data_IF_640631850013
#
_entry.id   IF_640631850013
#
_cell.length_a   1.000
_cell.length_b   1.000
_cell.length_c   1.000
_cell.angle_alpha   90.00
_cell.angle_beta   90.00
_cell.angle_gamma   90.00
#
_symmetry.space_group_name_H-M   'P 1'
#
loop_
_entity.id
_entity.type
_entity.pdbx_description
1 polymer ?
#
# COMPACT_ATOMS: atom_id res chain seq x y z
N UNK A 1 -3.31 -22.05 -3.23
CA UNK A 1 -2.68 -20.67 -3.59
C UNK A 1 -2.46 -19.45 -3.16
N UNK A 2 -3.71 -19.19 -2.61
CA UNK A 2 -4.42 -17.77 -1.86
C UNK A 2 -3.54 -17.44 -0.92
N UNK A 3 -3.21 -18.40 -0.30
CA UNK A 3 -2.69 -18.46 0.70
C UNK A 3 -1.39 -18.29 0.70
N UNK A 4 -0.80 -18.95 -0.51
CA UNK A 4 0.74 -19.00 -0.82
C UNK A 4 1.14 -17.28 -1.78
N UNK A 5 -0.34 -17.24 -1.88
CA UNK A 5 0.30 -15.50 -2.71
C UNK A 5 0.18 -14.30 -1.41
N UNK A 6 -0.39 -14.56 -0.49
CA UNK A 6 -0.52 -13.79 0.62
C UNK A 6 0.90 -13.91 1.42
N UNK A 7 0.89 -15.10 1.23
CA UNK A 7 2.56 -14.88 1.87
C UNK A 7 3.78 -14.31 1.22
N UNK A 8 3.55 -14.44 0.13
CA UNK A 8 4.65 -13.68 -0.56
C UNK A 8 4.62 -12.27 -0.85
N UNK A 9 3.03 -11.54 -1.08
CA UNK A 9 2.61 -10.67 -1.48
C UNK A 9 1.98 -9.71 -0.10
N UNK A 10 2.41 -8.95 0.82
CA UNK A 10 1.94 -8.65 1.34
C UNK A 10 1.93 -7.35 1.53
N UNK A 11 2.79 -6.82 0.84
CA UNK A 11 3.23 -5.12 0.53
C UNK A 11 2.89 -4.28 -0.92
N UNK A 12 2.03 -3.54 -1.13
CA UNK A 12 2.00 -2.71 -2.01
C UNK A 12 2.47 -1.14 -2.02
N UNK A 13 2.37 -0.85 -3.23
CA UNK A 13 2.78 0.65 -3.33
C UNK A 13 1.70 1.16 -4.78
N UNK A 14 1.26 2.12 -4.81
CA UNK A 14 0.33 3.22 -5.52
C UNK A 14 0.78 4.68 -5.35
N UNK A 15 0.66 5.19 -6.54
CA UNK A 15 0.48 6.40 -6.57
C UNK A 15 -1.18 6.97 -6.96
N UNK A 16 -1.66 7.77 -6.54
CA UNK A 16 -3.08 8.14 -6.47
C UNK A 16 -3.08 9.00 -7.67
N UNK A 17 -3.36 8.50 -8.34
CA UNK A 17 -4.06 9.45 -10.03
C UNK A 17 -4.98 9.41 -10.48
N UNK A 18 -6.05 8.08 -9.51
CA UNK A 18 -7.75 7.94 -10.58
C UNK A 18 -8.00 7.30 -9.45
N UNK A 19 -9.15 6.96 -9.76
CA UNK A 19 -10.65 6.48 -9.06
C UNK A 19 -9.98 5.57 -8.68
N UNK A 20 -9.05 4.44 -9.39
CA UNK A 20 -9.15 3.09 -9.57
C UNK A 20 -7.89 2.77 -8.67
N UNK A 21 -7.12 3.82 -8.22
CA UNK A 21 -6.05 3.66 -7.33
C UNK A 21 -6.20 3.65 -5.84
N UNK A 22 -7.87 4.62 -5.22
CA UNK A 22 -8.10 4.26 -3.87
C UNK A 22 -8.89 2.81 -4.22
N UNK A 23 -9.23 2.38 -4.84
CA UNK A 23 -10.18 1.36 -4.98
C UNK A 23 -9.09 0.22 -4.59
N UNK A 24 -7.67 -0.03 -5.36
CA UNK A 24 -6.54 -1.07 -5.25
C UNK A 24 -6.15 -0.46 -3.82
N UNK A 25 -6.48 0.22 -3.21
CA UNK A 25 -5.75 0.81 -1.47
C UNK A 25 -6.58 0.00 -0.90
N UNK A 26 -8.32 0.17 -0.71
CA UNK A 26 -8.93 -0.51 -0.24
C UNK A 26 -9.04 -2.38 -0.35
N UNK A 27 -8.73 -2.29 -1.25
CA UNK A 27 -8.91 -4.00 -1.76
C UNK A 27 -7.61 -4.57 -0.88
N UNK A 28 -6.46 -4.30 -1.10
CA UNK A 28 -5.56 -4.34 -0.76
C UNK A 28 -4.88 -4.30 0.85
N UNK A 29 -5.45 -3.55 1.25
CA UNK A 29 -6.14 -3.28 2.77
C UNK A 29 -6.60 -4.29 2.88
N UNK A 30 -8.05 -4.98 2.50
CA UNK A 30 -9.04 -5.65 3.12
C UNK A 30 -8.22 -7.36 2.95
N UNK A 31 -7.43 -7.42 2.29
CA UNK A 31 -6.76 -8.66 2.09
C UNK A 31 -6.04 -8.98 2.76
N UNK A 32 -5.68 -7.90 3.58
CA UNK A 32 -4.89 -8.03 4.83
C UNK A 32 -2.87 -7.67 4.71
N UNK A 33 -2.90 -6.43 3.18
CA UNK A 33 -1.12 -5.72 2.89
C UNK A 33 -0.94 -4.73 3.66
N UNK A 34 -0.38 -4.01 3.63
CA UNK A 34 0.14 -3.12 3.63
C UNK A 34 0.33 -2.16 2.57
N UNK A 35 0.00 -1.10 2.23
CA UNK A 35 -0.27 -0.39 1.51
C UNK A 35 1.22 1.30 1.66
N UNK A 36 1.81 1.55 0.79
CA UNK A 36 2.29 2.77 0.49
C UNK A 36 1.12 3.42 -0.48
N UNK A 37 1.49 4.80 -0.67
CA UNK A 37 1.23 5.85 -1.40
C UNK A 37 1.36 6.96 -1.27
N UNK A 38 1.42 7.52 -2.44
CA UNK A 38 2.26 8.79 -2.88
C UNK A 38 0.80 10.50 -3.09
N UNK A 39 0.94 10.98 -2.22
CA UNK A 39 -0.09 12.14 -2.47
C UNK A 39 1.12 13.24 -2.74
N UNK A 40 2.38 12.78 -3.83
CA UNK A 40 3.04 14.09 -4.25
C UNK A 40 1.88 15.04 -5.37
N UNK A 41 2.58 16.52 -5.53
CA UNK A 41 0.95 17.14 -6.22
C UNK A 41 0.84 16.98 -7.37
N UNK A 42 2.55 16.14 -8.03
CA UNK A 42 1.89 15.60 -9.82
C UNK A 42 1.46 14.44 -9.78
N UNK A 43 1.30 14.01 -9.06
CA UNK A 43 0.71 12.73 -8.93
C UNK A 43 -0.54 12.90 -9.40
N UNK A 44 -1.10 13.53 -7.92
CA UNK A 44 -2.57 13.77 -7.75
C UNK A 44 -3.44 14.68 -8.15
N UNK A 45 -2.98 15.64 -9.12
CA UNK A 45 -3.00 16.62 -10.02
C UNK A 45 -3.88 16.14 -11.70
N UNK A 46 -3.48 14.87 -11.65
CA UNK A 46 -4.33 13.73 -12.47
C UNK A 46 -5.97 13.75 -12.42
N UNK A 47 -5.92 13.79 -11.20
CA UNK A 47 -7.35 13.70 -10.12
C UNK A 47 -8.42 14.94 -11.15
N UNK A 48 -9.45 14.50 -11.59
CA UNK A 48 -10.24 15.36 -12.07
C UNK A 48 -10.81 16.73 -10.50
N UNK A 49 -11.19 17.57 -11.20
CA UNK A 49 -11.76 18.75 -10.21
C UNK A 49 -13.19 18.43 -9.58
N UNK A 50 -13.72 18.22 -8.67
CA UNK A 50 -14.31 17.81 -7.42
C UNK A 50 -15.89 18.16 -7.93
N UNK A 51 -16.65 17.84 -8.62
CA UNK A 51 -18.01 17.95 -9.24
C UNK A 51 -18.70 18.70 -7.85
N UNK A 52 -19.50 19.43 -8.37
CA UNK A 52 -20.97 20.28 -7.50
C UNK A 52 -21.89 19.79 -7.19
N UNK A 53 -22.51 19.76 -6.13
CA UNK A 53 -24.15 19.19 -5.78
C UNK A 53 -24.43 17.65 -5.83
N UNK A 54 -23.01 17.05 -5.34
CA UNK A 54 -23.52 16.03 -5.11
C UNK A 54 -23.70 15.15 -3.86
N UNK A 55 -25.03 14.94 -3.74
CA UNK A 55 -24.99 14.45 -2.16
C UNK A 55 -25.42 12.23 -2.28
N UNK A 56 -25.03 12.36 -1.18
CA UNK A 56 -24.99 10.53 -1.21
C UNK A 56 -25.87 10.05 0.21
N UNK A 57 -26.74 9.56 0.02
CA UNK A 57 -27.70 9.70 1.38
C UNK A 57 -27.34 8.32 1.56
N UNK A 58 -27.33 8.09 3.10
CA UNK A 58 -27.83 6.56 3.24
C UNK A 58 -29.17 5.90 3.73
N UNK A 59 -29.57 5.07 3.69
CA UNK A 59 -30.92 4.51 4.06
C UNK A 59 -30.52 3.41 4.79
N UNK A 60 -32.25 2.54 5.01
CA UNK A 60 -31.77 1.37 5.63
C UNK A 60 -33.27 0.70 5.06
N UNK A 61 -33.20 0.71 3.64
CA UNK A 61 -34.20 0.34 2.87
C UNK A 61 -34.03 -0.44 1.83
N UNK A 62 -35.37 -1.58 1.25
CA UNK A 62 -35.06 -2.09 0.21
C UNK A 62 -34.62 -0.79 -1.63
N UNK A 63 -35.35 0.33 -1.08
CA UNK A 63 -35.78 1.09 -2.26
C UNK A 63 -34.46 2.05 -2.37
N UNK A 64 -33.31 1.88 -1.72
CA UNK A 64 -31.76 2.38 -2.43
C UNK A 64 -31.44 2.56 -3.72
N UNK A 65 -30.76 3.03 -4.15
CA UNK A 65 -30.44 2.92 -5.52
C UNK A 65 -29.64 2.06 -5.81
N UNK A 66 -28.90 2.14 -4.70
CA UNK A 66 -27.33 0.67 -4.26
C UNK A 66 -27.77 -0.06 -3.00
N UNK A 67 -27.81 -1.33 -3.00
CA UNK A 67 -28.18 -1.90 -1.64
C UNK A 67 -26.73 -2.63 -1.75
N UNK A 68 -25.95 -2.31 -1.14
CA UNK A 68 -24.49 -2.77 -0.47
C UNK A 68 -24.57 -4.34 -0.29
N UNK A 69 -23.81 -5.08 -0.87
CA UNK A 69 -23.73 -6.51 -0.48
C UNK A 69 -22.61 -6.51 0.43
N UNK A 70 -22.98 -7.69 1.38
CA UNK A 70 -22.05 -7.58 2.71
C UNK A 70 -20.88 -8.21 2.66
N UNK A 71 -19.74 -8.02 1.94
CA UNK A 71 -19.05 -8.30 1.09
C UNK A 71 -17.55 -7.01 0.82
N UNK A 72 -16.65 -7.80 0.42
CA UNK A 72 -15.40 -6.69 0.45
C UNK A 72 -15.70 -6.06 -1.09
N UNK A 73 -15.86 -6.46 -1.98
CA UNK A 73 -16.29 -6.63 -3.47
C UNK A 73 -17.47 -5.35 -3.24
N UNK A 74 -18.61 -5.79 -2.18
CA UNK A 74 -19.49 -5.02 -2.30
C UNK A 74 -19.44 -3.52 -1.65
N UNK A 75 -18.42 -3.56 -0.54
CA UNK A 75 -18.07 -2.52 -0.08
C UNK A 75 -17.02 -1.49 -1.19
N UNK A 76 -16.69 -2.21 -1.78
CA UNK A 76 -15.18 -1.59 -2.69
C UNK A 76 -16.39 -0.75 -3.98
N UNK A 77 -17.48 -1.34 -4.76
CA UNK A 77 -18.40 -0.99 -5.06
C UNK A 77 -19.25 0.24 -5.04
N UNK A 78 -19.40 0.51 -3.40
CA UNK A 78 -20.05 1.38 -2.55
C UNK A 78 -18.70 2.73 -2.63
N UNK A 79 -17.78 2.87 -2.70
CA UNK A 79 -16.43 3.50 -2.43
C UNK A 79 -16.40 3.78 -3.89
N UNK A 80 -16.40 2.82 -4.95
CA UNK A 80 -16.38 3.68 -6.58
C UNK A 80 -17.51 4.57 -7.38
N UNK A 81 -18.95 4.31 -6.41
CA UNK A 81 -19.74 4.91 -6.79
C UNK A 81 -19.38 6.21 -6.73
N UNK A 82 -19.15 6.56 -5.14
CA UNK A 82 -18.87 7.56 -4.20
C UNK A 82 -18.35 8.18 -4.87
N UNK A 83 -16.99 7.71 -5.45
CA UNK A 83 -15.69 8.47 -5.87
C UNK A 83 -15.92 9.36 -7.60
N UNK A 84 -17.03 7.88 -8.19
CA UNK A 84 -17.22 8.15 -9.65
C UNK A 84 -18.27 9.28 -9.64
N UNK A 85 -18.99 9.46 -8.72
CA UNK A 85 -20.18 10.80 -8.43
C UNK A 85 -19.69 12.19 -8.24
N UNK A 86 -18.26 12.09 -7.58
CA UNK A 86 -17.59 13.06 -7.17
C UNK A 86 -16.34 13.49 -8.29
N UNK A 87 -16.19 12.38 -9.17
CA UNK A 87 -15.22 12.90 -10.20
C UNK A 87 -15.61 12.94 -11.44
N UNK A 88 -16.59 12.22 -11.86
CA UNK A 88 -16.69 11.98 -12.79
C UNK A 88 -18.14 12.37 -13.34
N UNK A 89 -19.48 11.92 -12.84
CA UNK A 89 -20.97 11.64 -13.27
C UNK A 89 -21.66 12.81 -12.80
N UNK A 90 -21.18 13.73 -11.12
CA UNK A 90 -21.81 14.45 -10.34
C UNK A 90 -23.09 13.87 -9.86
N UNK A 91 -23.39 12.64 -10.15
CA UNK A 91 -25.17 12.30 -10.12
C UNK A 91 -24.99 12.15 -8.46
N UNK A 92 -26.18 12.19 -7.59
CA UNK A 92 -26.21 12.21 -6.02
C UNK A 92 -27.26 10.40 -6.40
N UNK A 93 -27.04 10.13 -5.15
CA UNK A 93 -27.73 8.66 -5.36
C UNK A 93 -27.59 8.58 -3.63
N UNK A 94 -28.77 6.99 -3.19
CA UNK A 94 -28.89 6.72 -2.08
C UNK A 94 -28.16 5.21 -2.11
N UNK A 95 -27.77 4.68 -1.14
CA UNK A 95 -27.68 3.57 -0.69
C UNK A 95 -28.36 2.74 0.41
N UNK A 96 -28.03 1.60 0.75
CA UNK A 96 -28.80 0.57 1.67
C UNK A 96 -27.59 0.22 2.15
N UNK A 97 -27.39 -0.07 3.74
CA UNK A 97 -26.78 -1.04 4.17
C UNK A 97 -27.67 -2.25 5.29
N UNK A 98 -28.75 -2.61 4.23
CA UNK A 98 -29.64 -3.21 5.09
C UNK A 98 -29.42 -4.86 5.03
N UNK A 99 -28.00 -5.71 4.10
CA UNK A 99 -27.72 -6.20 3.33
C UNK A 99 -26.53 -6.39 4.64
N UNK A 100 -26.02 -5.77 5.18
CA UNK A 100 -24.60 -5.63 5.79
C UNK A 100 -25.25 -6.08 6.94
N UNK A 101 -24.29 -6.94 7.88
CA UNK A 101 -24.73 -7.77 9.00
C UNK A 101 -24.61 -6.71 10.37
N UNK A 102 -25.41 -6.81 10.98
CA UNK A 102 -25.39 -5.66 12.34
C UNK A 102 -24.56 -6.49 13.10
N UNK A 103 -24.40 -5.18 14.35
CA UNK A 103 -23.04 -5.29 14.81
C UNK A 103 -23.29 -6.48 15.64
N UNK A 104 -22.26 -7.72 15.90
CA UNK A 104 -22.50 -8.57 16.94
C UNK A 104 -23.14 -9.73 16.64
N UNK A 105 -23.41 -10.14 15.38
CA UNK A 105 -23.83 -11.02 14.51
C UNK A 105 -22.73 -12.41 14.36
N UNK A 106 -22.74 -13.28 14.37
CA UNK A 106 -21.82 -14.36 14.04
C UNK A 106 -21.65 -14.57 12.61
N UNK A 107 -20.26 -14.59 12.93
CA UNK A 107 -19.44 -15.06 11.52
C UNK A 107 -19.50 -16.62 11.28
N UNK A 108 -19.71 -16.94 9.86
CA UNK A 108 -20.00 -18.55 9.71
C UNK A 108 -18.29 -18.81 9.79
N UNK A 109 -17.50 -18.01 8.91
CA UNK A 109 -16.24 -18.91 8.69
C UNK A 109 -15.45 -18.34 9.21
N UNK A 110 -15.07 -17.56 9.76
CA UNK A 110 -13.90 -17.49 10.58
C UNK A 110 -13.89 -17.29 12.48
N UNK A 111 -15.25 -17.37 12.55
CA UNK A 111 -15.78 -17.24 14.41
C UNK A 111 -15.56 -16.08 14.05
N UNK A 112 -16.29 -15.52 15.03
CA UNK A 112 -16.06 -13.90 16.08
C UNK A 112 -17.95 -13.57 15.14
N UNK A 113 -17.58 -11.97 16.09
CA UNK A 113 -19.09 -11.81 15.49
C UNK A 113 -18.64 -10.10 14.82
N UNK A 114 -19.77 -10.20 13.48
CA UNK A 114 -19.51 -8.71 12.72
C UNK A 114 -19.37 -7.11 13.20
N UNK A 115 -18.77 -6.34 12.92
CA UNK A 115 -18.40 -4.91 13.20
C UNK A 115 -20.13 -4.63 13.06
N UNK A 116 -20.74 -4.74 12.12
CA UNK A 116 -21.62 -4.08 11.70
C UNK A 116 -22.00 -2.97 10.46
N UNK A 117 -22.12 -1.97 10.26
CA UNK A 117 -22.10 -1.55 8.89
C UNK A 117 -21.80 -0.32 9.61
N UNK A 118 -21.51 0.32 10.92
CA UNK A 118 -21.24 1.75 11.15
C UNK A 118 -19.83 2.04 10.40
N UNK A 119 -18.91 1.63 10.83
CA UNK A 119 -17.85 2.02 10.34
C UNK A 119 -17.80 2.60 8.59
N UNK A 120 -18.82 1.56 7.99
CA UNK A 120 -18.66 2.03 5.96
C UNK A 120 -19.44 3.38 6.30
N UNK A 121 -20.80 3.38 7.23
CA UNK A 121 -21.31 4.59 6.58
C UNK A 121 -20.72 5.80 7.45
N UNK A 122 -19.83 5.35 8.67
CA UNK A 122 -19.49 6.92 9.01
C UNK A 122 -18.26 7.42 7.83
N UNK A 123 -17.72 6.18 7.56
CA UNK A 123 -16.14 6.49 7.00
C UNK A 123 -17.01 7.17 5.33
N UNK A 124 -17.95 7.02 4.52
CA UNK A 124 -18.45 7.36 3.70
C UNK A 124 -18.94 8.80 3.80
N UNK A 125 -19.64 8.97 5.14
CA UNK A 125 -19.70 9.94 5.33
C UNK A 125 -18.79 11.20 5.50
N UNK A 126 -17.71 10.73 6.01
CA UNK A 126 -16.26 11.43 6.20
C UNK A 126 -15.60 12.30 4.48
N UNK A 127 -15.65 10.51 3.91
CA UNK A 127 -15.24 10.68 2.54
C UNK A 127 -15.86 12.35 1.44
N UNK A 128 -17.55 12.11 1.73
CA UNK A 128 -18.28 13.46 1.32
C UNK A 128 -18.18 14.38 1.78
N UNK A 129 -17.76 14.33 3.35
CA UNK A 129 -17.19 15.85 3.79
C UNK A 129 -16.00 16.45 3.58
N UNK A 130 -15.04 15.69 3.26
CA UNK A 130 -14.23 16.17 2.10
C UNK A 130 -13.62 16.70 0.92
N UNK A 131 -15.07 15.48 0.34
CA UNK A 131 -15.19 16.58 -1.44
C UNK A 131 -16.19 17.89 -1.05
N UNK A 132 -17.04 17.80 -0.37
CA UNK A 132 -17.85 18.64 0.04
C UNK A 132 -16.68 19.87 0.10
N UNK A 133 -15.70 19.91 0.61
CA UNK A 133 -15.27 21.10 0.77
C UNK A 133 -14.44 21.36 -0.01
N UNK A 134 -14.33 20.63 -1.19
CA UNK A 134 -13.52 20.80 -2.75
C UNK A 134 -14.83 20.77 -3.51
N UNK A 135 -15.60 21.23 -3.42
CA UNK A 135 -16.53 21.14 -4.85
C UNK A 135 -16.16 22.31 -5.74
N UNK A 136 -15.84 21.82 -6.82
CA UNK A 136 -15.43 22.87 -8.20
C UNK A 136 -13.60 22.98 -8.30
N UNK A 137 -13.26 21.95 -7.44
CA UNK A 137 -11.89 22.57 -7.42
C UNK A 137 -11.12 20.97 -7.28
N UNK A 138 -9.52 21.07 -7.44
CA UNK A 138 -8.98 19.83 -7.65
C UNK A 138 -8.45 19.59 -5.91
N UNK A 139 -8.47 18.13 -5.81
CA UNK A 139 -8.12 18.12 -4.31
C UNK A 139 -6.57 18.48 -4.00
N UNK A 140 -6.17 18.31 -2.71
CA UNK A 140 -5.02 19.24 -2.86
C UNK A 140 -4.20 17.35 -1.90
N UNK A 141 -2.90 17.95 -1.70
CA UNK A 141 -2.39 16.53 -0.93
C UNK A 141 -3.07 16.04 0.35
N UNK A 142 -3.62 16.97 1.41
CA UNK A 142 -4.42 16.81 2.27
C UNK A 142 -5.27 16.00 2.28
N UNK A 143 -6.27 16.35 0.97
CA UNK A 143 -7.15 15.88 0.74
C UNK A 143 -7.56 14.23 0.35
N UNK A 144 -6.54 14.31 -0.66
CA UNK A 144 -5.89 12.97 -0.41
C UNK A 144 -5.60 11.73 -0.16
N UNK A 145 -4.65 12.21 1.24
CA UNK A 145 -4.31 11.67 2.27
C UNK A 145 -5.62 11.44 3.19
N UNK A 146 -6.63 12.30 3.83
CA UNK A 146 -7.30 12.13 4.15
C UNK A 146 -8.65 11.05 3.62
N UNK A 147 -8.81 11.00 2.41
CA UNK A 147 -9.49 9.91 1.66
C UNK A 147 -8.96 8.56 1.79
N UNK A 148 -7.66 8.71 1.64
CA UNK A 148 -6.75 7.51 2.24
C UNK A 148 -6.59 6.96 3.72
N UNK A 149 -6.58 7.84 4.59
CA UNK A 149 -7.05 7.28 5.83
C UNK A 149 -8.13 7.04 6.33
N UNK A 150 -9.12 7.28 5.41
CA UNK A 150 -10.76 7.18 5.86
C UNK A 150 -10.82 5.94 5.28
N UNK A 151 -10.58 5.65 4.32
CA UNK A 151 -10.55 3.94 3.45
C UNK A 151 -9.48 3.11 4.84
N UNK A 152 -8.33 3.66 5.11
CA UNK A 152 -7.88 2.86 6.43
C UNK A 152 -8.49 2.50 7.90
N UNK A 153 -9.37 3.54 7.78
CA UNK A 153 -10.26 3.49 8.93
C UNK A 153 -11.87 2.58 8.96
N UNK A 154 -12.15 2.73 7.48
CA UNK A 154 -12.90 1.70 6.99
C UNK A 154 -12.66 0.20 7.22
N UNK A 155 -11.54 0.20 7.01
CA UNK A 155 -10.66 -1.65 7.13
C UNK A 155 -10.84 -1.89 8.22
N UNK A 156 -10.04 -0.86 8.99
CA UNK A 156 -9.71 -1.40 10.63
C UNK A 156 -10.68 -1.72 11.38
N UNK A 157 -11.71 -0.48 11.29
CA UNK A 157 -13.15 -0.87 11.98
C UNK A 157 -14.16 -1.24 11.57
N UNK A 158 -14.39 -1.99 10.51
CA UNK A 158 -15.02 -2.51 9.72
C UNK A 158 -14.86 -4.52 9.11
N UNK A 159 -13.53 -4.90 9.41
CA UNK A 159 -13.06 -6.15 9.09
C UNK A 159 -12.38 -6.27 10.46
N UNK A 160 -11.91 -7.36 10.30
CA UNK A 160 -10.93 -7.82 11.35
C UNK A 160 -9.50 -7.73 11.34
N UNK A 161 -9.47 -6.90 10.01
CA UNK A 161 -7.82 -6.67 9.55
C UNK A 161 -7.42 -5.64 10.10
N UNK A 162 -6.15 -5.75 10.06
CA UNK A 162 -4.98 -4.64 10.31
C UNK A 162 -4.97 -3.57 9.14
N UNK A 163 -4.42 -2.31 9.41
CA UNK A 163 -4.27 -1.28 8.50
C UNK A 163 -2.74 -1.08 8.48
N UNK A 164 -2.08 -1.27 7.51
CA UNK A 164 -0.81 -0.46 7.66
C UNK A 164 -0.90 0.23 6.29
N UNK A 165 -0.46 1.70 6.63
CA UNK A 165 -0.04 2.67 5.56
C UNK A 165 1.25 4.02 5.67
N UNK A 166 1.87 3.82 4.71
CA UNK A 166 2.40 5.29 4.21
C UNK A 166 2.22 5.91 3.51
N UNK A 167 1.91 7.04 3.91
CA UNK A 167 1.93 8.13 3.06
C UNK A 167 2.79 9.32 2.47
N UNK A 168 3.31 9.36 1.36
CA UNK A 168 4.87 9.91 1.23
C UNK A 168 4.25 10.87 0.28
N UNK A 169 5.10 12.38 0.39
CA UNK A 169 4.57 13.87 -0.14
C UNK A 169 6.15 14.17 -0.35
N UNK A 170 5.65 15.31 -0.86
CA UNK A 170 6.73 16.29 -1.60
C UNK A 170 7.35 17.01 -0.29
N UNK A 171 8.74 17.36 -0.43
CA UNK A 171 9.25 17.68 0.96
C UNK A 171 8.91 19.06 0.85
N UNK A 172 8.08 19.57 0.42
CA UNK A 172 7.59 21.03 0.30
C UNK A 172 6.21 21.46 0.36
N UNK A 173 5.77 20.44 0.87
CA UNK A 173 4.34 20.88 1.15
C UNK A 173 3.83 20.70 2.80
N UNK A 174 3.35 22.23 2.75
CA UNK A 174 2.83 22.50 4.14
C UNK A 174 1.88 21.74 4.77
N UNK A 175 0.82 21.69 3.56
CA UNK A 175 0.01 21.09 4.36
C UNK A 175 0.06 19.42 5.08
N UNK A 176 0.80 18.68 3.89
CA UNK A 176 1.18 17.34 4.14
C UNK A 176 2.10 17.17 5.36
N UNK A 177 3.36 18.10 5.50
CA UNK A 177 4.47 18.10 6.45
C UNK A 177 3.41 18.48 8.08
N UNK A 178 2.43 19.03 8.03
CA UNK A 178 1.59 19.68 9.06
C UNK A 178 0.37 18.66 9.31
N UNK A 179 0.54 17.46 8.40
CA UNK A 179 -1.14 16.77 8.45
C UNK A 179 -1.47 16.26 10.10
N UNK A 180 0.13 15.93 10.72
CA UNK A 180 -0.49 14.81 11.83
C UNK A 180 0.04 15.74 13.36
N UNK A 181 0.50 17.03 12.84
CA UNK A 181 0.42 18.51 13.73
C UNK A 181 -0.21 18.24 15.04
N UNK A 182 -0.37 16.96 16.06
CA UNK A 182 -1.15 16.52 17.35
C UNK A 182 -1.74 17.59 18.00
N UNK A 183 -0.62 18.34 18.36
CA UNK A 183 -0.44 19.53 19.09
C UNK A 183 -1.55 20.67 18.61
N UNK A 184 -2.07 21.08 17.89
CA UNK A 184 -2.49 22.14 17.42
C UNK A 184 -4.26 21.69 17.62
N UNK A 185 -4.54 20.10 18.15
CA UNK A 185 -6.10 20.00 18.92
C UNK A 185 -7.39 19.55 17.34
N UNK A 186 -6.78 19.90 16.19
CA UNK A 186 -7.69 19.70 15.59
C UNK A 186 -7.35 18.93 14.30
N UNK A 187 -6.49 18.01 14.18
CA UNK A 187 -6.11 16.98 13.94
C UNK A 187 -7.24 15.74 13.48
N UNK A 188 -7.71 15.67 12.72
CA UNK A 188 -8.72 14.15 13.06
C UNK A 188 -8.30 13.13 13.04
N UNK A 189 -8.83 12.40 13.83
CA UNK A 189 -8.38 10.99 14.24
C UNK A 189 -7.88 9.81 13.63
N UNK A 190 -8.75 9.69 12.03
CA UNK A 190 -8.20 9.12 11.18
C UNK A 190 -6.66 8.86 10.72
N UNK A 191 -6.36 10.39 10.81
CA UNK A 191 -4.50 10.58 10.89
C UNK A 191 -3.76 9.73 10.92
N UNK A 192 -4.18 9.28 12.36
CA UNK A 192 -3.24 8.06 12.90
C UNK A 192 -3.47 6.73 11.98
N UNK A 193 -4.27 6.32 10.98
CA UNK A 193 -3.69 5.35 10.03
C UNK A 193 -2.53 5.00 9.05
N UNK A 194 -2.15 6.73 8.76
CA UNK A 194 -0.94 6.14 8.47
C UNK A 194 0.63 6.60 8.89
N UNK A 195 1.43 6.34 8.44
CA UNK A 195 2.81 7.25 8.78
C UNK A 195 3.11 7.88 7.55
N UNK A 196 3.22 8.89 7.62
CA UNK A 196 3.49 10.07 6.81
C UNK A 196 5.19 10.26 6.34
N UNK A 197 5.65 10.21 5.34
CA UNK A 197 7.22 10.60 5.14
C UNK A 197 6.86 11.42 3.80
N UNK A 198 8.49 12.07 4.04
CA UNK A 198 8.58 12.58 2.39
C UNK A 198 9.84 12.48 1.24
N UNK A 199 9.75 12.64 0.19
CA UNK A 199 10.68 12.02 -0.49
C UNK A 199 11.71 13.54 -0.59
N UNK A 200 12.75 13.08 0.37
CA UNK A 200 14.27 13.90 0.91
C UNK A 200 15.26 13.48 0.03
N UNK A 201 15.18 13.88 -1.18
CA UNK A 201 16.75 12.80 -1.48
C UNK A 201 17.51 14.10 -1.29
N UNK A 202 17.45 15.22 -0.91
CA UNK A 202 18.39 16.24 -0.08
C UNK A 202 17.95 17.04 0.82
N UNK A 203 18.60 17.18 1.85
CA UNK A 203 18.16 17.97 2.93
C UNK A 203 17.73 19.62 2.69
N UNK A 204 18.04 20.41 1.28
CA UNK A 204 17.54 21.47 1.64
C UNK A 204 16.72 22.04 0.72
N UNK A 205 15.99 20.79 0.12
CA UNK A 205 14.62 20.43 -0.43
C UNK A 205 13.31 20.81 0.97
N UNK A 206 13.91 20.65 1.89
CA UNK A 206 12.68 20.83 3.47
C UNK A 206 13.53 22.45 3.86
N UNK A 207 12.27 23.18 3.67
CA UNK A 207 12.05 24.49 4.31
C UNK A 207 12.93 24.47 5.69
N UNK A 208 13.51 25.65 6.30
CA UNK A 208 13.61 25.64 7.57
C UNK A 208 13.37 25.79 8.39
N UNK A 209 11.65 26.19 8.34
CA UNK A 209 10.91 26.66 9.52
C UNK A 209 10.23 25.51 9.52
N UNK A 210 10.01 24.41 8.39
CA UNK A 210 8.98 22.92 8.89
C UNK A 210 10.28 21.82 9.50
N UNK A 211 11.53 21.84 9.80
CA UNK A 211 11.88 21.14 10.71
C UNK A 211 11.65 21.54 11.79
N UNK A 212 11.32 22.75 12.61
CA UNK A 212 11.01 22.90 13.76
C UNK A 212 9.91 21.74 14.43
N UNK A 213 9.10 20.99 13.00
CA UNK A 213 8.11 20.31 13.42
C UNK A 213 8.57 18.63 14.00
N UNK A 214 9.76 18.82 13.24
CA UNK A 214 10.45 17.46 13.30
C UNK A 214 11.49 16.99 14.60
N UNK A 215 11.22 16.02 15.08
CA UNK A 215 11.17 15.13 16.32
C UNK A 215 11.86 14.43 16.28
N UNK A 216 12.39 13.57 14.71
CA UNK A 216 13.45 12.65 14.80
C UNK A 216 12.72 11.27 15.32
N UNK A 217 11.95 11.03 15.33
CA UNK A 217 10.88 9.84 15.93
C UNK A 217 10.53 9.29 14.65
N UNK A 218 9.91 10.09 13.29
CA UNK A 218 8.96 10.04 12.11
C UNK A 218 7.82 10.69 12.38
N UNK A 219 7.27 11.37 13.65
CA UNK A 219 6.47 12.17 13.81
C UNK A 219 6.83 13.92 13.86
N UNK A 220 6.01 14.47 12.89
CA UNK A 220 4.85 13.89 12.43
C UNK A 220 4.84 14.01 11.07
N UNK A 221 6.10 13.65 10.34
CA UNK A 221 6.66 12.90 9.43
C UNK A 221 7.92 12.07 9.45
N UNK A 222 8.49 11.35 8.25
CA UNK A 222 9.77 10.70 8.55
C UNK A 222 10.05 11.15 6.94
N UNK A 223 11.40 10.66 6.64
CA UNK A 223 12.29 10.84 5.61
C UNK A 223 12.55 9.69 4.79
N UNK A 224 12.25 10.01 3.43
CA UNK A 224 12.92 8.63 2.45
C UNK A 224 13.47 9.36 1.74
N UNK A 225 14.02 8.54 1.16
CA UNK A 225 15.46 8.77 0.12
C UNK A 225 15.35 8.04 -1.30
N UNK A 226 13.85 8.43 -2.38
CA UNK A 226 13.80 7.68 -3.56
C UNK A 226 15.11 7.83 -4.66
N UNK A 227 16.11 8.38 -4.79
CA UNK A 227 16.98 8.77 -5.35
C UNK A 227 18.02 7.69 -4.95
N UNK A 228 18.58 7.38 -3.85
CA UNK A 228 19.37 6.56 -3.21
C UNK A 228 18.87 5.56 -3.06
N UNK A 229 18.05 5.01 -2.90
CA UNK A 229 16.97 3.80 -3.33
C UNK A 229 17.22 3.20 -4.47
N UNK A 230 17.09 4.34 -5.81
CA UNK A 230 17.33 3.80 -7.02
C UNK A 230 18.84 3.42 -7.38
N UNK A 231 19.29 4.00 -6.70
CA UNK A 231 21.05 3.70 -7.13
C UNK A 231 21.40 3.08 -6.29
N UNK A 232 20.78 2.63 -5.10
CA UNK A 232 21.90 2.04 -4.63
C UNK A 232 20.52 0.15 -3.86
N UNK A 233 21.55 -0.64 -4.53
CA UNK A 233 20.92 -2.24 -3.42
C UNK A 233 21.89 -2.72 -2.66
N UNK A 234 21.63 -3.63 -1.95
CA UNK A 234 22.02 -4.25 -0.91
C UNK A 234 23.66 -4.52 -1.36
N UNK A 235 24.25 -4.43 -2.30
CA UNK A 235 25.31 -4.46 -2.55
C UNK A 235 25.79 -3.31 -3.31
N UNK A 236 25.59 -2.25 -2.72
CA UNK A 236 25.88 -0.92 -3.12
C UNK A 236 25.33 -0.59 -4.23
N UNK A 237 26.34 0.20 -5.58
CA UNK A 237 26.06 0.45 -6.72
C UNK A 237 25.55 -0.69 -7.86
N UNK A 238 25.61 -2.02 -7.61
CA UNK A 238 25.86 -2.89 -8.48
C UNK A 238 24.63 -3.30 -9.24
N UNK A 239 23.57 -2.61 -8.98
CA UNK A 239 22.18 -2.97 -9.48
C UNK A 239 21.54 -1.30 -9.29
N UNK A 240 21.36 -0.25 -10.63
CA UNK A 240 20.47 0.62 -10.54
C UNK A 240 18.91 0.41 -10.87
N UNK A 241 17.95 0.68 -9.84
CA UNK A 241 16.85 0.65 -10.39
C UNK A 241 15.62 1.60 -10.34
N UNK A 242 15.48 1.90 -11.44
CA UNK A 242 14.93 2.96 -11.83
C UNK A 242 13.77 3.03 -11.58
N UNK A 243 12.90 1.86 -11.63
CA UNK A 243 11.31 1.35 -11.59
C UNK A 243 10.99 2.19 -10.02
N UNK A 244 11.63 2.25 -9.30
CA UNK A 244 11.25 2.69 -7.45
C UNK A 244 10.29 4.14 -8.01
N UNK A 245 9.05 4.04 -7.84
CA UNK A 245 8.24 4.57 -7.49
C UNK A 245 7.81 5.68 -5.87
N UNK A 246 7.78 4.59 -5.13
CA UNK A 246 8.14 4.84 -3.73
C UNK A 246 8.26 3.38 -2.91
N UNK A 247 7.37 3.30 -1.48
CA UNK A 247 7.78 2.31 -0.48
C UNK A 247 6.95 1.43 -0.13
N UNK A 248 7.02 0.32 0.48
CA UNK A 248 6.36 -0.38 1.37
C UNK A 248 5.57 0.40 3.11
N UNK A 249 4.35 0.13 3.62
CA UNK A 249 4.58 0.49 4.65
C UNK A 249 5.70 1.26 5.79
N UNK A 250 6.40 0.14 5.70
CA UNK A 250 8.02 -0.12 6.73
C UNK A 250 9.27 0.61 6.10
N UNK A 251 8.81 1.39 4.78
CA UNK A 251 9.93 2.02 4.17
C UNK A 251 11.17 1.19 3.76
N UNK A 252 10.83 -0.11 3.96
CA UNK A 252 12.07 -0.85 3.75
C UNK A 252 12.54 -1.36 1.89
N UNK A 253 11.33 -1.26 1.20
CA UNK A 253 11.21 -2.11 0.31
C UNK A 253 10.92 -0.72 -0.94
N UNK A 254 11.87 -0.74 -2.03
CA UNK A 254 11.17 0.20 -3.03
C UNK A 254 10.79 -0.63 -3.88
N UNK A 255 9.72 0.03 -4.86
CA UNK A 255 8.37 -0.47 -5.62
C UNK A 255 7.86 0.73 -6.52
N UNK A 256 7.23 0.07 -7.64
CA UNK A 256 7.14 0.23 -8.31
C UNK A 256 5.30 1.12 -8.44
N UNK A 257 4.89 1.64 -9.62
CA UNK A 257 3.49 2.00 -9.57
C UNK A 257 2.80 0.74 -9.36
N UNK A 258 1.69 0.73 -8.52
CA UNK A 258 1.15 -0.30 -8.32
C UNK A 258 1.89 -1.54 -7.98
N UNK A 259 3.13 -1.51 -7.92
CA UNK A 259 3.87 -3.24 -7.55
C UNK A 259 3.10 -3.38 -6.39
N UNK A 260 3.33 -4.71 -6.25
CA UNK A 260 3.33 -5.98 -5.00
C UNK A 260 4.76 -6.36 -5.18
N UNK A 261 5.17 -6.25 -3.24
CA UNK A 261 5.97 -6.99 -3.23
C UNK A 261 6.05 -8.31 -2.99
N UNK A 262 7.74 -8.89 -2.89
CA UNK A 262 7.30 -10.26 -3.38
C UNK A 262 8.22 -11.23 -2.58
N UNK A 263 8.25 -11.55 -1.08
CA UNK A 263 9.26 -11.68 -0.31
C UNK A 263 8.72 -13.44 0.38
N UNK A 264 10.07 -13.66 0.34
CA UNK A 264 10.21 -14.93 1.24
C UNK A 264 11.14 -15.05 2.31
N UNK A 265 11.39 -15.79 3.41
CA UNK A 265 12.13 -15.53 5.15
C UNK A 265 12.60 -17.21 4.80
N UNK A 266 13.89 -16.58 5.18
CA UNK A 266 14.84 -17.72 5.75
C UNK A 266 15.04 -17.84 7.53
N UNK A 267 15.22 -19.09 7.64
CA UNK A 267 15.54 -18.61 9.51
C UNK A 267 17.15 -19.21 9.37
N UNK A 268 18.11 -18.71 9.39
CA UNK A 268 19.00 -19.21 9.14
C UNK A 268 19.70 -19.83 9.71
N UNK A 269 19.31 -20.06 11.26
CA UNK A 269 19.66 -20.73 12.50
C UNK A 269 19.30 -22.23 12.20
N UNK A 270 18.48 -22.33 11.38
CA UNK A 270 17.86 -23.58 10.93
C UNK A 270 18.92 -24.23 9.83
N UNK A 271 19.73 -23.55 9.88
CA UNK A 271 20.26 -24.21 7.89
C UNK A 271 21.59 -24.77 7.94
N UNK A 272 22.14 -25.91 8.04
CA UNK A 272 23.08 -26.65 8.42
C UNK A 272 24.12 -26.45 7.60
N UNK A 273 23.97 -25.85 6.66
CA UNK A 273 25.32 -26.20 5.42
C UNK A 273 24.73 -25.12 4.33
N UNK A 274 26.28 -24.85 3.56
CA UNK A 274 26.03 -23.93 2.67
C UNK A 274 25.06 -24.18 1.43
N UNK A 275 25.17 -25.84 1.05
CA UNK A 275 24.59 -26.54 -0.10
C UNK A 275 23.26 -26.35 0.92
N UNK A 276 22.82 -26.45 1.40
CA UNK A 276 21.25 -26.52 2.39
C UNK A 276 20.56 -25.35 1.96
N UNK A 277 21.22 -24.07 2.06
CA UNK A 277 21.11 -22.74 1.73
C UNK A 277 20.51 -22.57 0.49
N UNK A 278 21.76 -22.98 -0.47
CA UNK A 278 21.53 -22.54 -1.48
C UNK A 278 20.14 -23.69 -2.28
N UNK A 279 20.19 -24.94 -2.02
CA UNK A 279 18.62 -25.70 -1.95
C UNK A 279 17.44 -24.70 -2.14
N UNK A 280 17.65 -24.53 -0.55
CA UNK A 280 16.28 -24.08 -0.32
C UNK A 280 16.07 -22.24 -0.89
N UNK A 281 17.05 -21.43 -1.05
CA UNK A 281 17.19 -20.30 -1.63
C UNK A 281 16.18 -20.74 -2.95
N UNK A 282 17.35 -21.66 -3.86
CA UNK A 282 16.90 -21.63 -4.92
C UNK A 282 15.64 -22.37 -5.12
N UNK A 283 15.02 -23.02 -4.48
CA UNK A 283 13.66 -23.30 -4.60
C UNK A 283 12.40 -22.35 -4.26
N UNK A 284 12.86 -21.85 -3.08
CA UNK A 284 12.18 -20.59 -2.78
C UNK A 284 12.04 -19.78 -4.19
N UNK A 285 13.35 -19.26 -4.71
CA UNK A 285 13.59 -18.23 -6.54
C UNK A 285 12.26 -19.08 -7.18
N UNK A 286 12.31 -20.26 -7.39
CA UNK A 286 11.55 -20.39 -8.68
C UNK A 286 9.95 -20.29 -8.46
N UNK A 287 9.87 -20.90 -6.73
CA UNK A 287 8.28 -20.02 -6.44
C UNK A 287 7.62 -19.10 -6.42
N UNK A 288 8.65 -18.23 -5.89
CA UNK A 288 8.56 -16.73 -6.10
C UNK A 288 8.38 -16.09 -7.45
N UNK A 289 9.36 -16.81 -8.28
CA UNK A 289 9.36 -16.35 -9.80
C UNK A 289 8.10 -16.52 -10.48
N UNK A 290 7.61 -17.25 -10.35
CA UNK A 290 6.47 -18.39 -10.68
C UNK A 290 5.57 -17.29 -9.78
N UNK A 291 5.50 -16.46 -9.01
CA UNK A 291 4.28 -15.76 -8.50
C UNK A 291 4.17 -14.79 -9.73
N UNK A 292 5.18 -14.00 -9.59
CA UNK A 292 5.78 -12.71 -10.25
C UNK A 292 4.21 -13.39 -11.84
N UNK A 293 4.08 -14.36 -12.44
CA UNK A 293 3.43 -14.33 -14.05
C UNK A 293 2.06 -14.92 -13.39
N UNK A 294 1.23 -14.65 -11.74
CA UNK A 294 0.15 -14.54 -11.70
C UNK A 294 -1.21 -13.63 -12.15
N UNK A 295 -2.07 -13.43 -12.41
CA UNK A 295 -2.67 -12.80 -12.47
C UNK A 295 -2.96 -12.06 -11.20
N UNK A 296 -3.13 -10.45 -10.74
CA UNK A 296 -3.55 -9.91 -9.50
C UNK A 296 -4.75 -9.40 -9.37
N UNK A 297 -5.54 -8.62 -8.66
CA UNK A 297 -7.08 -8.35 -8.87
C UNK A 297 -7.10 -7.07 -9.60
N UNK A 298 -5.67 -5.96 -9.54
CA UNK A 298 -5.72 -5.18 -10.51
C UNK A 298 -4.39 -5.06 -11.56
N UNK A 299 -4.98 -4.68 -12.87
CA UNK A 299 -3.93 -4.84 -13.97
C UNK A 299 -2.78 -4.21 -13.85
N UNK A 300 -2.95 -2.57 -13.58
CA UNK A 300 -1.40 -1.90 -13.30
C UNK A 300 -0.58 -3.33 -12.11
N UNK A 301 -0.83 -3.83 -11.38
CA UNK A 301 -0.23 -4.46 -10.29
C UNK A 301 0.18 -5.71 -11.09
N UNK A 302 -0.45 -6.42 -12.10
CA UNK A 302 -0.47 -7.53 -13.00
C UNK A 302 0.92 -6.95 -13.33
N UNK A 303 0.78 -6.26 -14.69
CA UNK A 303 1.80 -5.61 -15.66
C UNK A 303 2.78 -4.69 -15.52
N UNK A 304 3.25 -4.62 -13.81
CA UNK A 304 4.33 -3.87 -13.02
C UNK A 304 5.18 -5.60 -12.69
N UNK A 305 4.33 -6.24 -11.72
CA UNK A 305 5.09 -7.34 -11.15
C UNK A 305 5.75 -8.35 -12.15
N UNK A 306 5.02 -7.98 -13.74
CA UNK A 306 5.68 -9.07 -14.44
C UNK A 306 6.75 -8.55 -15.05
N UNK A 307 6.33 -7.32 -15.40
CA UNK A 307 7.91 -6.60 -16.28
C UNK A 307 9.13 -6.82 -15.53
N UNK A 308 8.95 -6.02 -13.61
CA UNK A 308 9.82 -6.13 -13.35
C UNK A 308 10.56 -7.45 -12.44
N UNK A 309 9.44 -8.19 -11.97
CA UNK A 309 9.97 -9.60 -11.33
C UNK A 309 10.65 -9.57 -10.22
N UNK A 310 10.38 -8.46 -9.61
CA UNK A 310 10.94 -8.23 -8.12
C UNK A 310 10.86 -8.83 -7.38
N UNK A 311 11.87 -9.83 -6.59
CA UNK A 311 11.99 -10.58 -5.09
C UNK A 311 12.62 -10.19 -4.40
N UNK A 312 12.82 -11.09 -3.17
CA UNK A 312 13.40 -10.60 -1.77
C UNK A 312 13.05 -12.16 -0.98
N UNK A 313 14.71 -11.99 -0.73
CA UNK A 313 14.76 -13.31 0.38
C UNK A 313 15.06 -12.70 1.55
N UNK A 314 14.59 -12.67 2.70
CA UNK A 314 14.82 -12.17 3.97
C UNK A 314 15.15 -13.03 4.79
N UNK A 315 16.61 -12.74 5.16
CA UNK A 315 17.30 -13.75 6.05
C UNK A 315 16.93 -12.88 7.72
N UNK A 316 16.66 -14.15 8.41
CA UNK A 316 16.40 -13.49 9.83
C UNK A 316 17.10 -14.73 11.06
N UNK A 317 17.19 -14.17 11.85
CA UNK A 317 18.39 -14.61 13.19
C UNK A 317 19.78 -14.78 12.93
N UNK A 318 20.41 -13.64 11.65
CA UNK A 318 21.04 -13.46 11.83
C UNK A 318 22.32 -13.43 13.39
N UNK A 319 22.30 -12.60 14.09
CA UNK A 319 22.56 -12.40 15.12
C UNK A 319 22.86 -13.33 15.98
N UNK A 320 22.20 -14.58 15.36
CA UNK A 320 22.16 -15.80 16.86
C UNK A 320 23.14 -17.27 15.82
N UNK A 321 23.81 -16.70 14.81
CA UNK A 321 24.57 -17.25 13.65
C UNK A 321 25.99 -17.07 14.28
N UNK A 322 27.37 -18.15 13.78
CA UNK A 322 28.13 -18.08 13.36
C UNK A 322 28.60 -16.92 12.42
N UNK A 323 29.79 -17.25 12.57
CA UNK A 323 30.57 -16.27 11.21
C UNK A 323 30.67 -17.00 10.32
N UNK A 324 30.96 -18.42 10.41
CA UNK A 324 31.20 -18.89 9.26
C UNK A 324 29.28 -18.97 8.15
N UNK A 325 27.92 -19.39 9.19
CA UNK A 325 27.05 -18.89 8.12
C UNK A 325 26.79 -17.77 7.70
N UNK A 326 27.00 -16.70 8.36
CA UNK A 326 27.19 -15.28 7.79
C UNK A 326 27.78 -15.27 6.50
N UNK A 327 29.33 -15.79 6.82
CA UNK A 327 30.07 -15.89 5.61
C UNK A 327 29.04 -16.29 4.33
N UNK A 328 28.30 -17.32 3.87
CA UNK A 328 27.60 -18.19 3.49
C UNK A 328 26.86 -17.04 2.36
N UNK A 329 26.16 -15.85 2.76
CA UNK A 329 25.47 -15.23 2.53
C UNK A 329 25.58 -14.34 1.11
N UNK A 330 27.19 -13.65 1.07
CA UNK A 330 27.40 -13.26 0.05
C UNK A 330 27.61 -14.32 -1.47
N UNK A 331 27.57 -15.47 -0.90
CA UNK A 331 28.56 -16.64 -2.36
C UNK A 331 26.70 -16.96 -2.52
N UNK A 332 25.77 -17.25 -1.75
CA UNK A 332 24.48 -17.97 -2.17
C UNK A 332 23.60 -16.93 -2.71
N UNK A 333 24.30 -15.14 -2.45
CA UNK A 333 23.53 -14.26 -3.29
C UNK A 333 24.18 -14.41 -4.90
N UNK A 334 25.11 -14.42 -4.94
CA UNK A 334 25.77 -14.55 -6.07
C UNK A 334 25.16 -16.16 -7.33
N UNK A 335 25.08 -16.79 -6.28
CA UNK A 335 24.48 -17.90 -7.19
C UNK A 335 22.82 -17.53 -7.74
N UNK A 336 22.26 -16.91 -6.79
CA UNK A 336 20.78 -16.85 -7.01
C UNK A 336 20.73 -15.72 -8.02
N UNK A 337 21.48 -14.53 -8.43
CA UNK A 337 21.88 -13.72 -9.30
C UNK A 337 21.76 -14.67 -10.69
N UNK A 338 22.99 -15.20 -10.85
CA UNK A 338 23.14 -16.40 -11.74
C UNK A 338 21.94 -17.67 -12.12
N UNK A 339 21.28 -18.03 -10.90
CA UNK A 339 20.31 -18.49 -11.33
C UNK A 339 18.74 -17.82 -12.34
N UNK A 340 18.84 -16.71 -11.79
CA UNK A 340 17.83 -16.02 -12.56
C UNK A 340 18.13 -15.23 -14.11
N UNK A 341 19.29 -15.01 -14.27
CA UNK A 341 19.94 -15.04 -15.33
C UNK A 341 20.17 -15.89 -16.45
N UNK A 342 20.26 -17.35 -15.91
CA UNK A 342 19.70 -18.46 -16.57
C UNK A 342 18.28 -18.87 -16.66
N UNK A 343 17.65 -18.86 -15.71
CA UNK A 343 16.16 -19.46 -15.82
C UNK A 343 15.18 -18.49 -16.54
N UNK A 344 15.46 -17.16 -16.23
CA UNK A 344 14.98 -16.48 -16.71
C UNK A 344 15.26 -15.96 -18.58
N UNK A 345 16.05 -16.66 -18.73
CA UNK A 345 16.61 -16.47 -20.42
C UNK A 345 15.65 -17.95 -20.70
N UNK A 346 16.02 -19.00 -19.81
CA UNK A 346 15.47 -20.79 -20.29
C UNK A 346 14.07 -20.33 -20.74
N UNK A 347 13.36 -20.02 -19.61
CA UNK A 347 11.87 -19.83 -19.71
C UNK A 347 11.52 -18.54 -20.36
N UNK A 348 12.26 -17.77 -21.04
CA UNK A 348 11.58 -16.89 -21.88
C UNK A 348 10.94 -15.23 -20.88
N UNK A 349 11.85 -15.63 -20.08
CA UNK A 349 11.16 -14.39 -18.62
C UNK A 349 12.13 -13.14 -18.16
N UNK A 350 11.30 -12.07 -17.86
CA UNK A 350 12.54 -11.06 -17.77
C UNK A 350 12.95 -11.34 -16.58
N UNK A 351 14.65 -10.87 -16.79
CA UNK A 351 15.33 -10.92 -15.31
C UNK A 351 14.91 -10.00 -14.06
N UNK A 352 14.75 -9.78 -13.02
CA UNK A 352 14.84 -9.40 -11.77
C UNK A 352 15.25 -8.21 -11.90
N UNK A 353 14.29 -7.08 -11.47
CA UNK A 353 15.17 -5.88 -11.40
C UNK A 353 15.84 -5.91 -9.65
N UNK A 354 15.55 -6.71 -9.00
CA UNK A 354 16.03 -6.85 -7.37
C UNK A 354 15.77 -8.04 -7.30
N UNK A 355 17.10 -8.46 -6.44
CA UNK A 355 16.73 -10.18 -6.00
C UNK A 355 16.77 -10.14 -4.58
#
# INVERSE_FOLDING_TARGET
LXXXXXXXNNCYFTNIEKVEDFELLFDYLMLGGGVGFSVERSKIHELPKVKTGVSITHERTNDADIIVPDSRTGWRRLLHSVLKSYFDTGKSFSYSTILVREFGAPLKTFGGTASGPGALIDGIEDICKVMKNREGKKLRSIDVLDICNIIGKIVVSGSSRRSAQIAIGDPDDVLFLRAKNWSTGNVPAYRANSNNSIYADHFDEILPELWKGYDGSGEPYGLVNRRLARSYGRLGERKVDNTIEGFNPCAEIGLGDGESCNLSTLFLPNIDSFEQLCEISELLYVVQKSITRMNYPYEKTTEIVRKNARLGQSITGVLQCSEEKISWLSPAYEKLEALDKEYSKKNGLPTSVRL
#
